data_IF_678321053559
#
_entry.id   IF_678321053559
#
_cell.length_a   1.000
_cell.length_b   1.000
_cell.length_c   1.000
_cell.angle_alpha   90.00
_cell.angle_beta   90.00
_cell.angle_gamma   90.00
#
_symmetry.space_group_name_H-M   'P 1'
#
loop_
_entity.id
_entity.type
_entity.pdbx_description
1 polymer ?
#
# COMPACT_ATOMS: atom_id res chain seq x y z
N UNK A 1 -11.92 0.89 -32.60
CA UNK A 1 -12.04 -0.03 -30.74
C UNK A 1 -13.18 -0.27 -30.42
N UNK A 2 -13.61 -1.03 -30.56
CA UNK A 2 -15.02 -1.76 -30.46
C UNK A 2 -15.53 -2.56 -28.56
N UNK A 3 -16.23 -2.42 -28.18
CA UNK A 3 -16.52 -2.43 -27.02
C UNK A 3 -17.38 -4.35 -27.14
N UNK A 4 -16.43 -5.38 -26.77
CA UNK A 4 -17.08 -6.74 -26.60
C UNK A 4 -17.20 -6.95 -25.22
N UNK A 5 -18.83 -7.61 -24.87
CA UNK A 5 -19.55 -8.37 -23.66
C UNK A 5 -19.06 -9.60 -23.85
N UNK A 6 -18.01 -10.18 -23.35
CA UNK A 6 -17.56 -11.29 -23.05
C UNK A 6 -17.88 -12.56 -21.88
N UNK A 7 -18.37 -13.37 -22.37
CA UNK A 7 -19.00 -14.75 -21.19
C UNK A 7 -17.81 -15.54 -21.37
N UNK A 8 -17.26 -15.73 -22.67
CA UNK A 8 -16.16 -16.89 -22.36
C UNK A 8 -14.81 -16.26 -22.36
N UNK A 9 -13.49 -17.37 -22.17
CA UNK A 9 -12.44 -17.30 -22.34
C UNK A 9 -12.05 -17.25 -24.46
N UNK A 10 -12.95 -18.08 -25.11
CA UNK A 10 -12.32 -18.04 -26.45
C UNK A 10 -12.88 -16.17 -26.65
N UNK A 11 -13.97 -15.61 -26.23
CA UNK A 11 -14.48 -14.47 -26.71
C UNK A 11 -13.76 -13.55 -26.39
N UNK A 12 -12.85 -13.67 -25.13
CA UNK A 12 -12.36 -12.69 -24.52
C UNK A 12 -10.72 -12.49 -25.61
N UNK A 13 -10.01 -13.71 -25.71
CA UNK A 13 -9.31 -13.68 -26.68
C UNK A 13 -9.57 -12.89 -28.37
N UNK A 14 -10.38 -13.64 -28.71
CA UNK A 14 -10.69 -13.04 -29.91
C UNK A 14 -10.81 -11.61 -29.62
N UNK A 15 -11.56 -10.60 -29.34
CA UNK A 15 -11.52 -9.70 -28.69
C UNK A 15 -10.42 -8.91 -28.57
N UNK A 16 -9.54 -9.31 -27.81
CA UNK A 16 -7.91 -8.58 -27.61
C UNK A 16 -7.28 -9.17 -28.89
N UNK A 17 -7.74 -9.65 -29.68
CA UNK A 17 -6.78 -9.97 -31.05
C UNK A 17 -7.15 -8.94 -31.90
N UNK A 18 -8.36 -8.66 -31.91
CA UNK A 18 -9.03 -7.28 -32.81
C UNK A 18 -8.67 -6.36 -31.76
N UNK A 19 -8.25 -5.94 -30.89
CA UNK A 19 -7.81 -4.79 -30.29
C UNK A 19 -9.27 -4.28 -29.14
N UNK A 20 -9.93 -4.85 -29.18
CA UNK A 20 -11.58 -4.34 -28.75
C UNK A 20 -10.92 -4.70 -27.05
N UNK A 21 -12.25 -3.70 -26.59
CA UNK A 21 -12.57 -3.73 -25.24
C UNK A 21 -13.01 -4.76 -24.78
N UNK A 22 -12.18 -5.06 -23.51
CA UNK A 22 -13.01 -6.65 -23.09
C UNK A 22 -14.13 -6.14 -21.85
N UNK A 23 -15.31 -6.71 -22.10
CA UNK A 23 -16.13 -6.33 -21.10
C UNK A 23 -16.35 -7.33 -19.84
N UNK A 24 -16.44 -7.93 -18.92
CA UNK A 24 -15.72 -9.00 -18.01
C UNK A 24 -16.63 -8.99 -16.88
N UNK A 25 -17.19 -9.54 -16.30
CA UNK A 25 -18.43 -9.43 -14.93
C UNK A 25 -18.31 -10.36 -14.37
N UNK A 26 -18.32 -11.88 -14.73
CA UNK A 26 -18.00 -12.96 -13.56
C UNK A 26 -17.25 -14.04 -13.40
N UNK A 27 -16.41 -14.83 -12.95
CA UNK A 27 -15.40 -15.95 -12.76
C UNK A 27 -14.17 -15.47 -13.19
N UNK A 28 -13.15 -16.16 -13.41
CA UNK A 28 -12.04 -16.09 -13.72
C UNK A 28 -11.36 -15.59 -15.49
N UNK A 29 -10.03 -14.78 -15.59
CA UNK A 29 -10.61 -14.84 -17.24
C UNK A 29 -8.84 -14.28 -16.93
N UNK A 30 -8.18 -14.81 -18.45
CA UNK A 30 -6.74 -14.97 -18.14
C UNK A 30 -6.36 -13.76 -19.39
N UNK A 31 -5.69 -12.79 -19.53
CA UNK A 31 -5.15 -12.09 -20.54
C UNK A 31 -3.74 -11.71 -20.35
N UNK A 32 -3.74 -11.52 -21.57
CA UNK A 32 -1.73 -11.43 -21.92
C UNK A 32 -1.92 -10.07 -23.30
N UNK A 33 -0.55 -9.85 -23.36
CA UNK A 33 0.07 -8.65 -24.52
C UNK A 33 -0.76 -7.57 -24.43
N UNK A 34 -1.51 -6.74 -25.00
CA UNK A 34 -1.76 -5.37 -25.15
C UNK A 34 -3.33 -5.24 -24.67
N UNK A 35 -3.67 -6.76 -24.31
CA UNK A 35 -5.57 -6.70 -24.08
C UNK A 35 -5.71 -5.59 -22.82
N UNK A 36 -6.88 -5.18 -22.94
CA UNK A 36 -7.73 -3.70 -22.74
C UNK A 36 -9.42 -4.57 -21.91
N UNK A 37 -9.43 -4.43 -20.46
CA UNK A 37 -10.62 -4.97 -19.68
C UNK A 37 -10.65 -3.98 -18.88
N UNK A 38 -12.47 -4.11 -19.07
CA UNK A 38 -13.47 -3.43 -17.78
C UNK A 38 -13.51 -4.33 -16.87
N UNK A 39 -13.43 -4.90 -15.34
CA UNK A 39 -14.07 -5.93 -14.80
C UNK A 39 -15.01 -5.33 -13.76
N UNK A 40 -15.85 -6.12 -13.47
CA UNK A 40 -16.76 -5.48 -12.67
C UNK A 40 -17.63 -7.00 -12.01
N UNK A 41 -18.46 -6.51 -10.51
CA UNK A 41 -18.72 -7.37 -9.83
C UNK A 41 -17.83 -8.06 -9.42
N UNK A 42 -17.73 -9.68 -9.12
CA UNK A 42 -16.99 -10.25 -8.34
C UNK A 42 -16.19 -10.83 -9.57
N UNK A 43 -15.99 -10.60 -10.62
CA UNK A 43 -14.97 -10.97 -11.50
C UNK A 43 -13.41 -11.15 -11.02
N UNK A 44 -12.47 -12.14 -11.68
CA UNK A 44 -11.34 -12.58 -11.09
C UNK A 44 -10.76 -12.31 -12.93
N UNK A 45 -9.69 -11.18 -12.67
CA UNK A 45 -8.88 -10.93 -13.97
C UNK A 45 -7.33 -11.18 -13.41
N UNK A 46 -6.51 -12.27 -14.65
CA UNK A 46 -5.19 -12.42 -14.05
C UNK A 46 -4.95 -11.87 -15.55
N UNK A 47 -3.86 -10.60 -15.57
CA UNK A 47 -3.55 -9.65 -16.20
C UNK A 47 -1.95 -9.68 -16.44
N UNK A 48 -1.33 -10.38 -18.08
CA UNK A 48 0.18 -10.85 -17.71
C UNK A 48 0.69 -9.74 -19.09
N UNK A 49 2.14 -9.80 -19.05
CA UNK A 49 2.67 -8.73 -20.05
C UNK A 49 2.20 -7.19 -19.88
N UNK A 50 1.73 -6.01 -21.19
CA UNK A 50 1.47 -5.07 -20.86
C UNK A 50 0.03 -4.78 -21.43
N UNK A 51 -0.65 -5.95 -20.48
CA UNK A 51 -2.82 -5.88 -20.32
C UNK A 51 -2.56 -4.54 -19.42
N UNK A 52 -3.92 -4.49 -19.69
CA UNK A 52 -4.73 -3.16 -18.94
C UNK A 52 -6.17 -3.47 -18.29
N UNK A 53 -6.19 -3.29 -16.94
CA UNK A 53 -7.43 -4.06 -16.51
C UNK A 53 -7.73 -2.28 -15.77
N UNK A 54 -9.14 -2.29 -15.88
CA UNK A 54 -9.88 -1.49 -15.07
C UNK A 54 -10.83 -2.02 -14.07
N UNK A 55 -10.52 -2.40 -12.78
CA UNK A 55 -11.14 -2.89 -11.73
C UNK A 55 -11.91 -1.90 -11.07
N UNK A 56 -13.42 -2.71 -10.91
CA UNK A 56 -14.71 -2.00 -10.23
C UNK A 56 -15.60 -2.87 -9.30
N UNK A 57 -16.12 -2.02 -8.71
CA UNK A 57 -16.77 -3.04 -7.52
C UNK A 57 -16.28 -3.52 -6.33
N UNK A 58 -16.35 -5.07 -6.60
CA UNK A 58 -15.77 -5.69 -5.60
C UNK A 58 -14.53 -6.77 -6.45
N UNK A 59 -14.07 -6.65 -7.80
CA UNK A 59 -13.37 -7.70 -8.97
C UNK A 59 -12.28 -7.42 -8.43
N UNK A 60 -11.52 -8.64 -8.47
CA UNK A 60 -9.87 -8.91 -8.23
C UNK A 60 -9.03 -9.01 -9.28
N UNK A 61 -8.15 -8.68 -9.34
CA UNK A 61 -7.19 -8.31 -9.79
C UNK A 61 -5.64 -8.94 -9.50
N UNK A 62 -5.39 -10.17 -10.22
CA UNK A 62 -3.83 -10.36 -10.43
C UNK A 62 -2.92 -9.81 -11.69
N UNK A 63 -1.66 -8.93 -11.54
CA UNK A 63 -0.95 -8.09 -12.56
C UNK A 63 0.25 -8.72 -12.33
N UNK A 64 0.81 -8.92 -12.94
CA UNK A 64 2.23 -9.75 -13.46
C UNK A 64 3.06 -8.95 -14.43
N UNK A 65 4.13 -8.96 -14.70
CA UNK A 65 4.84 -8.29 -15.43
C UNK A 65 5.31 -6.78 -15.58
N UNK A 66 4.53 -5.95 -16.61
CA UNK A 66 4.54 -4.53 -17.11
C UNK A 66 2.77 -4.23 -16.74
N UNK A 67 1.81 -4.96 -16.23
CA UNK A 67 0.30 -4.81 -16.15
C UNK A 67 0.24 -4.01 -15.32
N UNK A 68 -0.67 -3.04 -16.09
CA UNK A 68 -1.33 -1.67 -15.33
C UNK A 68 -2.72 -2.20 -15.16
N UNK A 69 -3.54 -1.69 -14.24
CA UNK A 69 -4.26 -2.24 -13.05
C UNK A 69 -4.99 -0.37 -12.70
N UNK A 70 -6.07 0.14 -12.76
CA UNK A 70 -6.93 1.22 -12.62
C UNK A 70 -7.89 0.51 -11.41
N UNK A 71 -7.84 0.45 -10.29
CA UNK A 71 -8.51 0.14 -8.93
C UNK A 71 -9.44 0.98 -8.63
N UNK A 72 -11.08 1.10 -8.78
CA UNK A 72 -11.99 1.52 -7.99
C UNK A 72 -13.11 0.48 -7.19
N UNK A 73 -13.77 1.71 -6.03
CA UNK A 73 -14.37 1.28 -5.60
C UNK A 73 -13.61 0.06 -4.52
N UNK A 74 -14.36 -1.18 -3.60
CA UNK A 74 -14.03 -1.80 -3.15
C UNK A 74 -12.93 -2.99 -4.11
N UNK A 75 -12.58 -2.98 -5.06
CA UNK A 75 -11.74 -3.95 -5.83
C UNK A 75 -10.59 -4.11 -5.05
N UNK A 76 -10.07 -5.43 -5.26
CA UNK A 76 -8.58 -6.10 -4.99
C UNK A 76 -7.60 -6.26 -6.37
N UNK A 77 -6.29 -5.85 -5.70
CA UNK A 77 -5.28 -6.01 -6.48
C UNK A 77 -4.32 -6.74 -5.67
N UNK A 78 -3.72 -7.69 -6.74
CA UNK A 78 -2.22 -8.42 -6.54
C UNK A 78 -1.45 -7.79 -7.51
N UNK A 79 -0.47 -6.94 -7.15
CA UNK A 79 0.75 -6.80 -8.18
C UNK A 79 1.88 -6.95 -8.38
N UNK A 80 2.70 -8.12 -9.42
CA UNK A 80 3.83 -8.59 -9.02
C UNK A 80 4.83 -7.77 -10.05
N UNK A 81 6.00 -8.10 -9.89
CA UNK A 81 7.05 -7.97 -10.93
C UNK A 81 7.55 -6.30 -11.20
N UNK A 82 7.00 -5.80 -12.37
CA UNK A 82 7.13 -4.12 -12.98
C UNK A 82 5.71 -3.91 -12.82
N UNK A 83 4.54 -4.22 -12.07
CA UNK A 83 3.25 -3.98 -12.49
C UNK A 83 2.80 -2.41 -11.83
N UNK A 84 2.21 -1.91 -12.67
CA UNK A 84 1.57 -0.66 -11.97
C UNK A 84 0.00 -0.71 -11.66
N UNK A 85 0.43 0.22 -10.51
CA UNK A 85 -1.35 0.23 -10.09
C UNK A 85 -1.73 1.65 -9.84
N UNK A 86 -2.66 1.83 -10.05
CA UNK A 86 -3.75 3.08 -9.32
C UNK A 86 -4.74 3.06 -8.41
N UNK A 87 -4.58 3.11 -7.07
CA UNK A 87 -5.54 2.51 -6.29
C UNK A 87 -7.02 4.03 -6.16
N UNK A 88 -8.10 3.84 -6.37
CA UNK A 88 -8.78 5.08 -5.99
C UNK A 88 -10.19 4.31 -4.98
N UNK A 89 -10.28 5.49 -3.73
CA UNK A 89 -11.42 4.89 -3.03
C UNK A 89 -11.21 4.25 -2.00
N UNK A 90 -11.64 3.23 -2.30
CA UNK A 90 -11.48 1.85 -0.81
C UNK A 90 -10.89 0.78 -1.52
N UNK A 91 -9.84 1.02 -2.32
CA UNK A 91 -9.70 -0.17 -3.46
C UNK A 91 -8.22 -0.32 -2.41
N UNK A 92 -8.54 -2.30 -2.14
CA UNK A 92 -7.15 -2.44 -1.52
C UNK A 92 -5.97 -3.18 -2.31
N UNK A 93 -5.02 -2.55 -2.25
CA UNK A 93 -3.54 -3.51 -3.04
C UNK A 93 -2.70 -4.15 -2.42
N UNK A 94 -2.49 -4.98 -2.99
CA UNK A 94 -0.98 -5.99 -1.93
C UNK A 94 0.05 -5.90 -3.11
N UNK A 95 1.08 -5.35 -3.16
CA UNK A 95 2.13 -4.85 -3.84
C UNK A 95 3.66 -5.66 -3.38
N UNK A 96 3.99 -6.34 -4.66
CA UNK A 96 5.49 -7.44 -4.30
C UNK A 96 6.27 -6.86 -5.35
N UNK A 97 7.43 -7.61 -5.15
CA UNK A 97 8.78 -7.15 -6.04
C UNK A 97 9.36 -5.86 -6.12
N UNK A 98 8.85 -5.65 -7.37
CA UNK A 98 9.06 -4.04 -7.84
C UNK A 98 7.86 -3.34 -8.27
N UNK A 99 6.64 -3.69 -7.95
CA UNK A 99 5.84 -2.88 -8.25
C UNK A 99 5.05 -1.05 -8.01
N UNK A 100 4.50 -1.14 -8.74
CA UNK A 100 4.45 0.64 -7.72
C UNK A 100 2.79 1.14 -8.16
N UNK A 101 2.80 1.69 -6.83
CA UNK A 101 1.27 1.92 -6.63
C UNK A 101 1.73 3.15 -6.37
N UNK A 102 0.08 3.78 -6.88
CA UNK A 102 -0.25 5.72 -6.68
C UNK A 102 -1.55 4.86 -6.31
N UNK A 103 -1.97 5.40 -4.77
CA UNK A 103 -2.53 5.49 -4.09
C UNK A 103 -3.47 6.62 -3.70
N UNK A 104 -4.84 6.66 -3.96
CA UNK A 104 -5.47 7.80 -3.85
C UNK A 104 -6.62 7.73 -2.44
N UNK A 105 -6.94 8.90 -2.28
CA UNK A 105 -8.44 8.96 -1.48
C UNK A 105 -7.99 7.55 0.11
N UNK A 106 -8.66 6.48 0.16
CA UNK A 106 -8.74 5.67 1.43
C UNK A 106 -7.91 4.47 0.61
N UNK A 107 -7.80 4.20 -0.31
CA UNK A 107 -7.20 3.33 -1.00
C UNK A 107 -5.88 2.06 -0.06
N UNK A 108 -6.47 1.35 0.46
CA UNK A 108 -5.39 0.38 1.26
C UNK A 108 -4.11 -0.34 1.18
N UNK A 109 -3.10 -0.20 0.78
CA UNK A 109 -1.50 -0.85 0.41
C UNK A 109 -1.13 -1.42 1.42
N UNK A 110 -0.66 -2.55 0.79
CA UNK A 110 0.28 -3.58 1.66
C UNK A 110 1.42 -3.86 0.38
N UNK A 111 2.62 -3.44 0.90
CA UNK A 111 3.47 -3.50 0.02
C UNK A 111 4.82 -4.39 0.66
N UNK A 112 5.58 -5.20 -0.33
CA UNK A 112 6.44 -6.30 -0.13
C UNK A 112 7.37 -5.99 -0.70
N UNK A 113 8.62 -6.51 -0.17
CA UNK A 113 10.00 -6.17 -1.21
C UNK A 113 10.19 -4.81 -1.60
N UNK A 114 10.89 -4.85 -2.54
CA UNK A 114 10.71 -2.97 -3.09
C UNK A 114 9.93 -2.23 -3.40
N UNK A 115 8.92 -3.14 -3.58
CA UNK A 115 7.49 -2.63 -3.85
C UNK A 115 7.67 -1.02 -3.70
N UNK A 116 6.81 -0.01 -4.44
CA UNK A 116 7.13 1.79 -4.22
C UNK A 116 5.45 1.73 -4.22
N UNK A 117 5.22 2.98 -3.09
CA UNK A 117 4.22 3.69 -2.91
C UNK A 117 3.85 5.03 -3.02
N UNK A 118 3.00 5.79 -4.22
CA UNK A 118 3.42 7.00 -3.99
C UNK A 118 2.04 7.47 -3.99
N UNK A 119 1.80 8.77 -3.35
CA UNK A 119 0.33 9.80 -3.52
C UNK A 119 0.29 9.86 -5.20
N UNK A 120 -0.94 9.69 -5.28
CA UNK A 120 -1.18 9.85 -6.56
C UNK A 120 -1.71 11.14 -6.71
N UNK A 121 -1.99 12.25 -5.88
CA UNK A 121 -2.12 13.76 -6.12
C UNK A 121 -0.68 14.44 -6.52
N UNK A 122 0.07 14.19 -5.73
CA UNK A 122 1.14 14.26 -5.39
C UNK A 122 2.40 14.03 -6.39
N UNK A 123 2.57 12.67 -6.55
CA UNK A 123 3.29 11.81 -6.95
C UNK A 123 4.69 11.51 -6.30
N UNK A 124 4.85 12.27 -4.72
CA UNK A 124 5.15 11.97 -3.78
C UNK A 124 5.36 10.56 -3.17
N UNK A 125 6.69 9.66 -3.11
CA UNK A 125 6.99 8.52 -2.50
C UNK A 125 5.99 8.48 -1.08
N UNK A 126 5.34 7.65 -0.98
CA UNK A 126 4.63 7.21 0.23
C UNK A 126 5.83 6.68 1.06
N UNK A 127 6.32 6.99 1.86
CA UNK A 127 7.36 6.50 2.50
C UNK A 127 6.63 5.73 3.43
N UNK A 128 7.55 3.96 3.41
CA UNK A 128 6.54 3.06 4.15
C UNK A 128 7.41 3.15 5.18
N UNK A 129 6.99 4.68 6.08
CA UNK A 129 7.70 4.31 7.66
C UNK A 129 7.90 3.23 8.35
N UNK A 130 7.88 2.15 8.18
CA UNK A 130 8.36 0.97 9.25
C UNK A 130 8.63 1.21 10.09
N UNK A 131 8.07 1.42 11.47
CA UNK A 131 8.81 1.61 12.72
C UNK A 131 10.01 0.38 12.46
N UNK A 132 11.23 0.77 12.46
CA UNK A 132 12.73 0.11 12.12
C UNK A 132 12.68 -0.43 13.86
N UNK A 133 12.17 0.17 14.98
CA UNK A 133 12.37 -0.08 16.18
C UNK A 133 10.80 -0.53 16.76
N UNK A 134 11.10 -1.84 17.47
CA UNK A 134 9.20 -1.78 18.18
C UNK A 134 10.27 -2.19 19.66
N UNK A 135 9.79 -0.98 20.78
CA UNK A 135 9.75 -1.55 22.30
C UNK A 135 8.93 -1.91 22.30
N UNK A 136 8.99 -3.02 23.36
CA UNK A 136 7.84 -3.47 24.01
C UNK A 136 6.78 -2.59 24.88
N UNK A 137 5.63 -3.57 25.61
CA UNK A 137 5.07 -3.16 26.55
C UNK A 137 5.00 -1.71 27.28
N UNK A 138 4.57 -0.77 26.67
CA UNK A 138 5.52 0.66 27.40
C UNK A 138 3.74 1.16 28.41
N UNK A 139 4.58 1.95 29.25
CA UNK A 139 3.04 2.84 29.76
C UNK A 139 1.97 2.60 30.32
N UNK A 140 1.03 3.62 30.64
CA UNK A 140 -0.29 3.61 30.86
C UNK A 140 -1.38 2.31 30.50
N UNK A 141 -1.17 1.97 28.94
CA UNK A 141 -1.86 1.00 28.32
C UNK A 141 -0.93 -0.17 27.84
N UNK A 142 -0.19 -0.41 28.12
CA UNK A 142 0.93 -1.66 28.62
C UNK A 142 0.61 -1.76 26.78
N UNK A 143 1.19 -0.87 25.67
CA UNK A 143 1.12 -0.68 24.43
C UNK A 143 2.18 -0.91 23.45
N UNK A 144 2.66 -1.50 22.60
CA UNK A 144 3.98 -1.64 22.10
C UNK A 144 4.33 0.05 21.40
N UNK A 145 5.27 0.78 21.44
CA UNK A 145 6.17 2.09 20.75
C UNK A 145 6.71 1.49 19.29
N UNK A 146 6.00 1.96 18.69
CA UNK A 146 6.76 1.87 17.43
C UNK A 146 7.55 3.16 17.08
N UNK A 147 9.08 2.81 16.09
CA UNK A 147 9.75 4.04 16.08
C UNK A 147 10.03 4.05 14.29
N UNK A 148 10.22 4.63 13.75
CA UNK A 148 10.80 5.29 12.25
C UNK A 148 11.88 6.03 12.72
N UNK A 149 12.90 5.24 12.17
CA UNK A 149 14.14 6.22 12.37
C UNK A 149 14.32 6.10 10.78
N UNK A 150 14.12 8.02 10.32
CA UNK A 150 14.79 7.95 8.77
C UNK A 150 16.12 8.17 8.44
N UNK A 151 16.23 7.25 7.06
CA UNK A 151 17.66 7.46 6.41
C UNK A 151 18.39 8.93 6.50
N UNK A 152 17.44 9.79 6.15
CA UNK A 152 18.29 11.23 6.16
C UNK A 152 18.48 11.84 7.10
N UNK A 153 18.82 11.29 7.89
CA UNK A 153 19.13 12.50 9.39
C UNK A 153 17.97 13.10 10.24
N UNK A 154 16.32 13.52 9.14
CA UNK A 154 15.95 13.82 10.27
C UNK A 154 15.38 13.32 11.33
N UNK A 155 14.62 13.94 12.31
CA UNK A 155 13.89 13.67 13.51
C UNK A 155 13.08 12.07 13.16
N UNK A 156 13.75 11.09 14.15
CA UNK A 156 12.74 10.05 14.26
C UNK A 156 11.22 10.44 14.81
N UNK A 157 10.26 9.30 13.78
CA UNK A 157 8.51 9.15 14.10
C UNK A 157 8.48 8.29 15.58
N UNK A 158 7.66 8.87 16.15
CA UNK A 158 6.99 7.68 17.52
C UNK A 158 6.28 7.51 16.82
N UNK A 159 5.41 6.46 16.97
CA UNK A 159 4.32 5.86 17.20
C UNK A 159 3.46 5.29 18.44
N UNK A 160 2.61 5.79 19.05
CA UNK A 160 2.11 5.60 20.54
C UNK A 160 0.32 5.05 20.54
N UNK A 161 0.09 3.95 20.04
CA UNK A 161 -1.36 3.90 20.03
C UNK A 161 -1.94 4.35 18.84
N UNK A 162 -2.49 5.54 18.96
CA UNK A 162 -3.19 6.54 18.27
C UNK A 162 -3.19 7.86 18.13
N UNK A 163 -1.46 8.36 18.29
CA UNK A 163 -1.07 9.03 18.40
C UNK A 163 0.48 8.83 17.80
N UNK A 164 0.55 9.93 16.65
CA UNK A 164 2.13 9.67 16.14
C UNK A 164 2.46 11.46 15.82
N UNK A 165 4.05 11.01 16.34
CA UNK A 165 4.54 12.55 15.71
C UNK A 165 6.52 12.52 16.09
N UNK A 166 6.80 13.46 15.72
CA UNK A 166 8.13 13.93 16.03
C UNK A 166 8.80 13.23 17.74
N UNK A 167 9.78 12.68 17.29
CA UNK A 167 10.50 12.41 19.23
C UNK A 167 10.58 13.55 19.65
N UNK A 168 10.82 14.79 19.40
CA UNK A 168 11.13 16.05 20.31
C UNK A 168 9.73 16.15 21.27
N UNK A 169 7.99 15.96 20.03
CA UNK A 169 7.13 16.27 20.38
C UNK A 169 6.78 15.25 21.41
N UNK A 170 7.10 14.13 21.14
CA UNK A 170 6.95 12.64 22.08
C UNK A 170 7.29 12.94 23.20
N UNK A 171 8.42 13.22 23.48
CA UNK A 171 9.23 13.63 24.83
C UNK A 171 8.75 14.84 25.59
N UNK A 172 8.04 16.16 24.45
CA UNK A 172 7.26 16.98 25.65
C UNK A 172 5.32 16.76 25.91
N UNK A 173 5.32 15.68 24.76
CA UNK A 173 4.20 15.24 25.67
C UNK A 173 4.30 14.30 27.05
N UNK A 174 5.03 13.56 26.84
CA UNK A 174 5.24 12.95 28.48
C UNK A 174 5.71 13.50 29.40
N UNK A 175 6.43 14.56 29.02
CA UNK A 175 6.82 15.39 30.30
C UNK A 175 5.73 16.42 30.79
N UNK A 176 4.47 16.38 30.09
CA UNK A 176 3.34 17.08 30.46
C UNK A 176 2.13 16.17 31.05
N UNK A 177 2.26 14.68 30.17
CA UNK A 177 1.21 14.15 30.60
C UNK A 177 1.35 12.98 32.13
N UNK A 178 3.05 12.74 31.84
CA UNK A 178 2.99 11.61 33.10
C UNK A 178 4.63 12.25 33.20
N UNK A 179 4.64 13.49 34.34
CA UNK A 179 5.41 14.16 35.07
C UNK A 179 6.23 13.47 35.72
N UNK A 180 5.63 12.68 36.32
CA UNK A 180 5.99 11.87 37.79
C UNK A 180 5.77 10.40 37.22
N UNK A 181 6.14 9.15 38.17
CA UNK A 181 5.55 8.07 38.20
C UNK A 181 6.35 6.85 37.76
N UNK A 182 5.84 5.35 37.46
CA UNK A 182 6.04 4.76 36.30
C UNK A 182 6.20 4.21 34.65
N UNK A 183 5.06 5.12 35.00
CA UNK A 183 4.72 5.71 33.37
C UNK A 183 5.60 6.39 32.50
N UNK A 184 6.10 7.27 33.43
CA UNK A 184 6.62 8.68 32.83
C UNK A 184 8.42 8.06 32.46
N UNK A 185 8.69 7.33 33.48
CA UNK A 185 9.77 6.90 33.67
C UNK A 185 10.28 5.63 32.56
N UNK A 186 9.32 5.07 32.19
CA UNK A 186 9.52 4.15 31.23
C UNK A 186 9.12 4.95 29.97
N UNK A 187 8.47 5.56 29.77
CA UNK A 187 8.51 6.54 27.98
C UNK A 187 9.65 7.27 28.10
N UNK A 188 10.52 7.56 29.26
CA UNK A 188 11.87 8.59 28.93
C UNK A 188 12.54 7.61 29.16
N UNK A 189 12.83 6.31 29.43
CA UNK A 189 13.70 5.01 29.02
C UNK A 189 13.94 5.16 27.51
N UNK A 190 12.62 5.06 26.66
CA UNK A 190 12.46 4.18 25.63
C UNK A 190 12.87 6.04 24.77
N UNK A 191 12.44 6.99 25.13
CA UNK A 191 13.17 8.40 24.43
C UNK A 191 14.63 8.04 24.64
N UNK A 192 15.07 7.83 25.79
CA UNK A 192 16.75 7.91 25.85
C UNK A 192 17.38 6.50 24.52
N UNK A 193 16.67 5.25 24.90
CA UNK A 193 17.11 4.66 24.00
C UNK A 193 17.16 5.06 22.48
N UNK A 194 15.91 5.42 22.03
CA UNK A 194 15.97 6.26 20.51
C UNK A 194 16.72 6.45 20.48
N UNK A 195 16.87 8.06 21.10
CA UNK A 195 18.02 8.94 21.11
C UNK A 195 19.31 8.25 20.82
N UNK A 196 19.80 7.50 22.00
CA UNK A 196 21.02 6.35 21.40
C UNK A 196 21.40 5.54 20.32
N UNK A 197 20.25 5.12 19.68
CA UNK A 197 20.54 4.78 18.54
C UNK A 197 20.55 5.14 17.62
N UNK A 198 19.97 6.62 17.73
CA UNK A 198 19.77 7.76 16.52
C UNK A 198 21.28 8.19 16.26
N UNK A 199 22.07 8.32 17.27
CA UNK A 199 23.43 9.01 17.57
C UNK A 199 24.44 8.45 17.20
N UNK A 200 24.32 6.88 17.20
CA UNK A 200 25.05 6.08 16.72
C UNK A 200 25.25 5.52 15.51
N UNK A 201 24.17 6.50 14.34
CA UNK A 201 24.08 6.13 12.99
C UNK A 201 24.66 7.21 12.55
N UNK A 202 25.25 8.03 12.95
CA UNK A 202 25.84 9.32 12.25
C UNK A 202 27.48 8.90 12.47
#
# INVERSE_FOLDING_TARGET
MAVAQCKTQDEANAAASRGDQIVWRAGPLVVCGSARVYAYGSSIVYANDSASVRAFDSASVYAFDSARVYAYGSSSVYAHDSASVRAHRSARVTAYDSASVYANDSASVLAHGSASVYDAVTGSPLRRERPRVVIGLLGSRNAMLGVSLPSDGSEPVVYAGCWSGRLSDFAARVDTVYPDGQFGAEYRAAIAFIRAITEGRQ
#
